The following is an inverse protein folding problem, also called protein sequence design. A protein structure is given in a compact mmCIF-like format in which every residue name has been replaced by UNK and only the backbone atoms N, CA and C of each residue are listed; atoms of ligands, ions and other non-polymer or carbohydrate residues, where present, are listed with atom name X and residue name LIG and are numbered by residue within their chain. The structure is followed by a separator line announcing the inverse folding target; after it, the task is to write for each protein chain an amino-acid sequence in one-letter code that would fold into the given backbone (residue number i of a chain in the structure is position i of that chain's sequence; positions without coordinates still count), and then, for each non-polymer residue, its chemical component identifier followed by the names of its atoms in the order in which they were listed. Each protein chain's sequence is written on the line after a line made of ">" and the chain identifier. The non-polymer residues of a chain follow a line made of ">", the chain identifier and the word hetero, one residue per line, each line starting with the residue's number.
data_IF_304309021158
#
_entry.id   IF_304309021158
#
_cell.length_a   1.000
_cell.length_b   1.000
_cell.length_c   1.000
_cell.angle_alpha   90.00
_cell.angle_beta   90.00
_cell.angle_gamma   90.00
#
_symmetry.space_group_name_H-M   'P 1'
#
loop_
_entity.id
_entity.type
_entity.pdbx_description
1 polymer ?
#
# COMPACT_ATOMS: atom_id res chain seq x y z
N UNK A 1 44.69 -8.02 8.12
CA UNK A 1 43.66 -8.53 7.61
C UNK A 1 42.21 -7.48 7.41
N UNK A 2 41.75 -6.39 7.10
CA UNK A 2 40.56 -5.98 6.62
C UNK A 2 39.39 -6.61 6.94
N UNK A 3 38.87 -5.81 8.29
CA UNK A 3 37.30 -6.51 8.54
C UNK A 3 36.18 -6.59 7.14
N UNK A 4 36.27 -8.05 6.91
CA UNK A 4 35.14 -8.35 5.94
C UNK A 4 33.76 -8.03 6.60
N UNK A 5 32.99 -6.28 5.62
CA UNK A 5 32.23 -6.25 5.38
C UNK A 5 31.02 -6.88 5.19
N UNK A 6 29.90 -7.32 6.01
CA UNK A 6 29.22 -7.95 5.92
C UNK A 6 28.02 -7.88 4.27
N UNK A 7 27.66 -8.71 3.69
CA UNK A 7 26.74 -8.55 2.62
C UNK A 7 25.59 -7.87 2.42
N UNK A 8 24.88 -8.36 4.02
CA UNK A 8 23.70 -7.33 3.88
C UNK A 8 23.46 -7.14 5.54
N UNK A 9 23.65 -5.63 5.95
CA UNK A 9 23.91 -5.38 7.30
C UNK A 9 22.43 -4.70 7.39
N UNK A 10 20.80 -5.18 8.00
CA UNK A 10 20.53 -4.09 8.38
C UNK A 10 20.50 -3.33 9.99
N UNK A 11 21.09 -1.88 9.88
CA UNK A 11 20.94 -1.74 10.96
C UNK A 11 19.63 -1.04 11.73
N UNK A 12 19.59 -1.62 13.23
CA UNK A 12 18.22 -1.10 13.57
C UNK A 12 17.92 0.12 13.28
N UNK A 13 18.72 1.18 13.20
CA UNK A 13 18.49 2.40 12.14
C UNK A 13 17.94 2.09 11.16
N UNK A 14 18.19 1.43 9.55
CA UNK A 14 16.92 1.26 8.87
C UNK A 14 16.10 0.15 9.29
N UNK A 15 16.15 -0.43 9.84
CA UNK A 15 14.69 -1.07 10.15
C UNK A 15 13.46 0.00 11.07
N UNK A 16 14.20 0.52 11.69
CA UNK A 16 12.63 1.99 12.54
C UNK A 16 13.16 2.95 11.08
N UNK A 17 13.17 2.90 10.49
CA UNK A 17 13.56 3.99 9.58
C UNK A 17 11.84 3.19 8.26
N UNK A 18 12.44 2.31 8.21
CA UNK A 18 11.55 1.30 6.98
C UNK A 18 9.89 1.60 8.05
N UNK A 19 10.15 0.78 9.25
CA UNK A 19 8.76 1.21 9.94
C UNK A 19 8.37 1.78 10.01
N UNK A 20 8.92 3.55 10.80
CA UNK A 20 8.50 4.69 10.46
C UNK A 20 7.59 5.01 9.09
N UNK A 21 7.95 4.48 8.31
CA UNK A 21 7.62 4.84 6.97
C UNK A 21 7.21 4.07 6.46
N UNK A 22 6.70 2.56 7.26
CA UNK A 22 4.99 2.16 6.94
C UNK A 22 4.34 2.47 7.53
N UNK A 23 4.44 3.29 9.12
CA UNK A 23 3.74 3.63 9.61
C UNK A 23 2.68 4.89 9.11
N UNK A 24 3.45 6.02 8.53
CA UNK A 24 3.44 7.07 8.07
C UNK A 24 2.67 6.74 6.60
N UNK A 25 2.93 5.79 5.94
CA UNK A 25 2.13 5.03 4.68
C UNK A 25 0.69 4.33 5.08
N UNK A 26 0.68 3.40 6.76
CA UNK A 26 -0.51 3.58 6.85
C UNK A 26 -1.74 4.73 8.07
N UNK A 27 -1.11 5.35 8.64
CA UNK A 27 -1.67 6.25 8.92
C UNK A 27 -1.95 7.65 7.87
N UNK A 28 -1.45 7.60 6.57
CA UNK A 28 -1.68 9.09 5.80
C UNK A 28 -3.17 8.21 4.76
N UNK A 29 -3.70 6.62 5.18
CA UNK A 29 -4.82 6.48 4.55
C UNK A 29 -6.11 7.17 5.22
N UNK A 30 -5.81 7.08 6.68
CA UNK A 30 -7.01 7.73 7.45
C UNK A 30 -6.60 9.46 7.18
N UNK A 31 -5.78 9.89 6.52
CA UNK A 31 -5.96 11.75 6.73
C UNK A 31 -6.67 11.82 5.82
N UNK A 32 -6.96 13.09 5.39
CA UNK A 32 -7.84 14.09 4.12
C UNK A 32 -6.94 13.93 3.20
N UNK A 33 -7.66 13.63 1.82
CA UNK A 33 -7.67 13.46 0.42
C UNK A 33 -5.85 14.07 0.19
N UNK A 34 -6.24 15.49 0.63
CA UNK A 34 -4.65 16.22 0.34
C UNK A 34 -3.39 15.66 0.72
N UNK A 35 -3.83 14.73 2.51
CA UNK A 35 -1.96 14.35 2.96
C UNK A 35 -1.80 12.84 2.21
N UNK A 36 -3.24 12.59 1.58
CA UNK A 36 -2.84 11.28 1.08
C UNK A 36 -2.30 11.22 -0.52
N UNK A 37 -2.53 12.65 -0.77
CA UNK A 37 -1.86 13.22 -2.01
C UNK A 37 -0.81 13.34 -1.39
N UNK A 38 -0.33 14.03 -0.80
CA UNK A 38 1.23 14.20 -0.61
C UNK A 38 1.64 13.10 -0.59
N UNK A 39 1.75 12.18 0.31
CA UNK A 39 2.28 10.86 0.64
C UNK A 39 2.78 10.25 -0.72
N UNK A 40 1.86 10.42 -1.96
CA UNK A 40 2.24 9.66 -2.92
C UNK A 40 2.60 10.32 -4.00
N UNK A 41 2.75 11.60 -3.51
CA UNK A 41 3.59 12.20 -4.51
C UNK A 41 4.83 12.45 -4.07
N UNK A 42 5.29 11.77 -2.50
CA UNK A 42 6.68 12.01 -2.07
C UNK A 42 6.76 10.48 -2.39
N UNK A 43 6.10 9.29 -2.32
CA UNK A 43 7.26 8.07 -2.98
C UNK A 43 7.35 8.09 -4.57
N UNK A 44 6.41 9.23 -5.41
CA UNK A 44 7.16 9.25 -6.19
C UNK A 44 8.30 10.12 -7.24
N UNK A 45 8.60 11.20 -5.97
CA UNK A 45 9.89 12.22 -5.69
C UNK A 45 10.84 11.48 -5.39
N UNK A 46 10.57 10.29 -4.60
CA UNK A 46 12.06 9.36 -4.08
C UNK A 46 12.58 8.68 -5.48
N UNK A 47 11.07 8.03 -5.75
CA UNK A 47 11.67 6.94 -7.29
C UNK A 47 12.37 8.26 -8.05
N UNK A 48 12.11 9.45 -8.64
CA UNK A 48 12.36 10.29 -9.47
C UNK A 48 14.14 10.26 -9.03
N UNK A 49 14.25 10.75 -7.64
CA UNK A 49 15.55 11.00 -6.90
C UNK A 49 16.23 9.81 -7.43
N UNK A 50 15.95 8.78 -6.62
CA UNK A 50 16.66 7.59 -7.50
C UNK A 50 17.05 7.03 -8.55
N UNK A 51 16.16 7.29 -9.25
CA UNK A 51 16.90 7.63 -11.30
C UNK A 51 17.63 8.61 -11.45
N UNK A 52 17.64 9.94 -10.97
CA UNK A 52 18.64 10.83 -11.15
C UNK A 52 19.74 10.28 -10.35
N UNK A 53 20.19 9.63 -8.75
CA UNK A 53 21.08 8.96 -8.37
C UNK A 53 21.83 7.86 -8.95
N UNK A 54 20.66 6.96 -9.81
CA UNK A 54 21.45 6.36 -10.88
C UNK A 54 22.05 5.99 -12.14
N UNK A 55 22.04 7.82 -12.36
CA UNK A 55 22.61 8.56 -13.55
C UNK A 55 23.85 9.03 -13.02
N UNK A 56 23.52 10.17 -11.92
CA UNK A 56 24.62 11.00 -11.18
C UNK A 56 25.27 10.52 -10.41
N UNK A 57 25.12 9.51 -9.19
CA UNK A 57 25.51 9.05 -8.78
C UNK A 57 26.75 8.60 -8.69
N UNK A 58 27.81 7.94 -7.24
CA UNK A 58 29.15 8.04 -7.45
C UNK A 58 29.13 6.70 -6.10
N UNK A 59 29.89 5.51 -6.90
CA UNK A 59 30.08 4.20 -6.52
C UNK A 59 28.81 3.43 -5.38
N UNK A 60 28.78 3.23 -4.72
CA UNK A 60 27.97 2.58 -3.52
C UNK A 60 26.08 3.22 -3.90
N UNK A 61 26.24 4.71 -3.92
CA UNK A 61 24.75 5.32 -3.71
C UNK A 61 24.28 5.07 -5.88
N UNK A 62 25.24 4.88 -6.42
CA UNK A 62 24.90 4.93 -7.56
C UNK A 62 23.79 3.38 -7.72
N UNK A 63 24.93 2.29 -7.36
CA UNK A 63 24.64 0.77 -7.34
C UNK A 63 23.58 0.64 -6.72
N UNK A 64 22.80 1.33 -5.48
CA UNK A 64 22.00 1.20 -4.73
C UNK A 64 20.92 1.63 -5.76
N UNK A 65 20.78 2.83 -6.38
CA UNK A 65 20.06 3.49 -6.83
C UNK A 65 19.16 2.70 -8.20
N UNK A 66 20.53 2.32 -8.79
CA UNK A 66 20.05 1.05 -10.02
C UNK A 66 19.64 0.12 -9.48
N UNK A 67 20.32 -0.20 -8.50
CA UNK A 67 19.28 -1.72 -7.99
C UNK A 67 17.86 -1.58 -7.45
N UNK A 68 17.55 -0.25 -6.87
CA UNK A 68 16.12 0.55 -6.21
C UNK A 68 15.60 0.53 -7.42
N UNK A 69 15.93 1.23 -8.71
CA UNK A 69 14.75 1.65 -9.65
C UNK A 69 14.34 0.14 -10.17
N UNK A 70 15.70 -0.76 -10.76
CA UNK A 70 15.21 -1.68 -11.46
C UNK A 70 14.09 -2.74 -10.62
N UNK A 71 14.35 -3.15 -9.35
CA UNK A 71 12.98 -3.96 -8.30
C UNK A 71 11.86 -3.52 -8.43
N UNK A 72 11.83 -1.62 -8.33
CA UNK A 72 10.81 -1.03 -8.77
C UNK A 72 9.94 -1.04 -9.45
N UNK A 73 10.86 -0.88 -10.35
CA UNK A 73 10.02 -1.36 -12.06
C UNK A 73 9.43 -2.19 -12.17
N UNK A 74 10.77 -3.75 -11.74
CA UNK A 74 9.72 -5.06 -12.17
C UNK A 74 8.90 -5.02 -11.38
N UNK A 75 8.81 -4.46 -10.03
CA UNK A 75 7.02 -4.39 -9.23
C UNK A 75 6.04 -3.87 -10.03
N UNK A 76 6.49 -2.85 -10.44
CA UNK A 76 5.36 -1.95 -11.37
C UNK A 76 4.61 -3.05 -12.57
N UNK A 77 6.05 -3.35 -13.16
CA UNK A 77 5.40 -4.09 -13.96
C UNK A 77 3.93 -5.03 -13.88
N UNK A 78 4.90 -6.01 -12.70
CA UNK A 78 4.33 -7.49 -12.05
C UNK A 78 2.88 -7.14 -11.85
N UNK A 79 2.90 -5.50 -11.02
CA UNK A 79 1.25 -5.32 -10.62
C UNK A 79 0.33 -4.69 -11.57
N UNK A 80 0.92 -4.54 -12.64
CA UNK A 80 -0.32 -4.31 -13.78
C UNK A 80 -0.33 -5.32 -14.68
N UNK A 81 0.43 -6.28 -14.97
CA UNK A 81 -0.32 -7.93 -15.63
C UNK A 81 -1.06 -8.57 -14.40
N UNK A 82 -0.73 -8.62 -12.64
CA UNK A 82 -1.28 -9.16 -11.49
C UNK A 82 -1.43 -7.91 -10.85
N UNK A 83 -2.90 -6.97 -10.95
CA UNK A 83 -3.01 -6.03 -10.31
C UNK A 83 -3.70 -6.73 -8.74
N UNK A 84 -4.43 -8.27 -8.66
CA UNK A 84 -4.54 -8.30 -7.20
C UNK A 84 -3.43 -9.78 -6.57
N UNK A 85 -2.27 -9.38 -7.06
CA UNK A 85 -1.37 -10.09 -6.21
C UNK A 85 -0.19 -9.22 -5.52
N UNK A 86 -0.85 -8.38 -4.80
CA UNK A 86 0.20 -7.58 -3.60
C UNK A 86 0.69 -8.79 -3.03
N UNK A 87 2.23 -8.84 -2.98
CA UNK A 87 2.75 -9.77 -1.81
C UNK A 87 2.36 -9.52 -0.25
N UNK A 88 1.57 -10.70 0.20
CA UNK A 88 1.02 -11.20 1.24
C UNK A 88 -0.68 -10.24 1.35
N UNK A 89 -1.39 -10.39 0.20
CA UNK A 89 -2.69 -9.51 -0.44
C UNK A 89 -3.87 -10.12 0.70
N UNK A 90 -3.26 -11.38 1.33
CA UNK A 90 -4.17 -12.05 2.45
C UNK A 90 -3.97 -11.24 3.76
N UNK A 91 -2.91 -11.34 3.93
CA UNK A 91 -2.16 -10.32 5.56
C UNK A 91 -3.12 -8.83 5.16
N UNK A 92 -2.86 -8.58 4.07
CA UNK A 92 -3.13 -7.09 3.90
C UNK A 92 -5.19 -6.92 3.67
N UNK A 93 -5.73 -8.02 3.33
CA UNK A 93 -7.31 -7.75 3.30
C UNK A 93 -7.42 -8.10 5.06
N UNK A 94 -6.66 -9.56 5.72
CA UNK A 94 -6.81 -9.09 6.90
C UNK A 94 -6.67 -7.89 7.46
N UNK A 95 -5.94 -7.07 7.73
CA UNK A 95 -5.39 -5.88 8.23
C UNK A 95 -5.82 -4.62 7.99
N UNK A 96 -7.09 -4.46 6.52
CA UNK A 96 -8.25 -4.07 6.27
C UNK A 96 -9.16 -4.00 7.32
N UNK A 97 -9.91 -5.15 7.04
CA UNK A 97 -10.86 -5.49 7.69
C UNK A 97 -10.54 -4.59 9.79
N UNK A 98 -9.24 -4.78 9.95
CA UNK A 98 -8.98 -3.99 11.28
C UNK A 98 -8.70 -2.79 11.55
N UNK A 99 -8.41 -1.86 10.18
CA UNK A 99 -7.98 -0.74 10.17
C UNK A 99 -8.69 0.12 9.21
N UNK A 100 -9.63 -0.63 9.06
CA UNK A 100 -11.07 0.53 8.08
C UNK A 100 -12.12 0.19 8.73
N UNK A 101 -13.20 0.91 9.07
CA UNK A 101 -14.59 1.24 9.21
C UNK A 101 -15.28 0.71 8.02
N UNK A 102 -16.33 0.17 8.53
CA UNK A 102 -17.52 0.03 7.35
C UNK A 102 -18.45 1.15 7.36
N UNK A 103 -18.50 1.62 5.82
CA UNK A 103 -19.13 2.87 5.84
C UNK A 103 -20.70 2.35 5.17
N UNK A 104 -21.41 3.32 4.99
CA UNK A 104 -22.45 3.38 3.74
C UNK A 104 -22.03 4.72 2.74
N UNK A 105 -22.15 4.48 1.90
CA UNK A 105 -21.85 5.12 0.28
C UNK A 105 -23.59 5.43 -0.49
N UNK A 106 -23.91 6.34 -1.07
CA UNK A 106 -24.87 7.12 -1.09
C UNK A 106 -24.36 8.11 -2.92
N UNK A 107 -24.88 7.58 -3.84
CA UNK A 107 -24.53 8.38 -5.09
C UNK A 107 -23.22 8.85 -4.60
N UNK A 108 -22.12 7.93 -4.93
CA UNK A 108 -20.62 8.08 -4.56
C UNK A 108 -20.03 8.97 -3.99
N UNK A 109 -20.91 9.03 -2.62
CA UNK A 109 -20.48 9.76 -1.48
C UNK A 109 -20.89 9.20 -0.10
N UNK A 110 -19.54 8.69 0.82
CA UNK A 110 -20.05 8.13 2.01
C UNK A 110 -21.05 9.05 3.09
N UNK A 111 -21.72 8.32 3.34
CA UNK A 111 -22.85 9.40 4.28
C UNK A 111 -21.94 9.69 5.52
N UNK A 112 -22.68 11.24 5.95
CA UNK A 112 -22.26 11.69 7.11
C UNK A 112 -22.20 10.69 8.23
N UNK A 113 -23.57 10.25 8.81
CA UNK A 113 -23.99 9.45 9.75
C UNK A 113 -23.64 7.67 9.57
N UNK A 114 -23.03 7.17 8.70
CA UNK A 114 -22.99 5.84 8.40
C UNK A 114 -22.54 4.78 9.72
N UNK A 115 -22.22 5.36 10.64
CA UNK A 115 -21.71 4.61 12.11
C UNK A 115 -22.92 4.18 12.51
N UNK A 116 -23.85 5.37 12.45
CA UNK A 116 -25.38 5.20 13.14
C UNK A 116 -26.50 4.55 12.32
N UNK A 117 -26.21 4.01 10.90
CA UNK A 117 -26.99 3.47 10.30
C UNK A 117 -27.19 1.98 10.79
N UNK A 118 -28.45 1.52 10.65
CA UNK A 118 -28.35 -0.14 10.84
C UNK A 118 -29.17 -0.61 9.72
N UNK A 119 -28.85 -1.85 9.68
CA UNK A 119 -29.10 -2.42 8.25
C UNK A 119 -30.84 -3.73 8.24
N UNK A 120 -31.67 -4.12 8.35
CA UNK A 120 -32.97 -4.87 8.35
C UNK A 120 -32.54 -6.13 7.93
N UNK A 121 -32.82 -7.20 8.27
CA UNK A 121 -32.98 -8.35 6.93
C UNK A 121 -33.91 -8.51 6.02
N UNK A 122 -34.40 -7.16 5.55
CA UNK A 122 -34.70 -7.12 4.46
C UNK A 122 -33.77 -6.33 3.66
N UNK A 123 -32.65 -5.98 3.95
CA UNK A 123 -31.78 -4.82 3.46
C UNK A 123 -32.53 -3.22 3.03
N UNK A 124 -32.61 -3.21 4.34
CA UNK A 124 -33.78 -1.84 3.95
C UNK A 124 -32.89 -0.87 5.44
N UNK A 125 -32.30 0.07 5.31
CA UNK A 125 -31.15 1.13 5.80
C UNK A 125 -31.60 1.81 6.35
N UNK A 126 -31.65 2.01 8.03
CA UNK A 126 -32.36 3.27 8.86
C UNK A 126 -31.31 3.85 9.65
N UNK A 127 -31.70 5.04 9.56
CA UNK A 127 -31.23 5.94 10.75
C UNK A 127 -31.48 5.34 12.35
N UNK A 128 -30.51 6.61 12.87
CA UNK A 128 -30.90 6.23 14.77
C UNK A 128 -32.09 6.38 14.71
N UNK A 129 -32.85 7.01 14.62
CA UNK A 129 -34.59 7.58 14.83
C UNK A 129 -35.58 6.07 14.22
N UNK A 130 -34.87 5.38 12.76
CA UNK A 130 -35.15 4.51 12.67
C UNK A 130 -36.31 4.65 11.24
N UNK A 131 -35.78 5.98 10.66
CA UNK A 131 -36.54 6.04 9.78
C UNK A 131 -35.84 5.68 8.43
N UNK A 132 -36.64 5.08 7.22
CA UNK A 132 -35.81 4.21 5.96
C UNK A 132 -35.26 5.37 5.50
N UNK A 133 -33.95 5.34 5.26
CA UNK A 133 -32.67 6.11 4.50
C UNK A 133 -32.27 5.46 3.04
N UNK A 134 -32.53 4.39 2.89
CA UNK A 134 -32.65 3.52 1.47
C UNK A 134 -32.10 2.38 1.41
N UNK A 135 -32.12 1.32 0.45
CA UNK A 135 -31.97 0.30 0.47
C UNK A 135 -30.41 -0.59 0.26
N UNK A 136 -30.01 -0.89 1.09
CA UNK A 136 -28.76 -2.15 0.71
C UNK A 136 -28.44 -2.89 -0.97
N UNK A 137 -28.03 -2.41 -1.83
CA UNK A 137 -27.58 -3.53 -2.98
C UNK A 137 -26.11 -4.19 -3.18
N UNK A 138 -26.20 -5.13 -3.02
CA UNK A 138 -24.85 -6.05 -3.38
C UNK A 138 -25.07 -6.99 -2.09
N UNK A 139 -23.18 -7.11 -1.82
CA UNK A 139 -22.78 -8.15 -0.74
C UNK A 139 -23.01 -7.53 0.72
N UNK A 140 -23.76 -7.94 1.91
CA UNK A 140 -23.84 -7.36 3.08
C UNK A 140 -22.70 -7.23 3.57
N UNK A 141 -21.87 -6.71 4.83
CA UNK A 141 -20.81 -6.75 5.71
C UNK A 141 -20.78 -7.95 6.39
N UNK A 142 -22.15 -9.30 6.36
CA UNK A 142 -21.88 -10.44 6.27
C UNK A 142 -21.78 -11.50 6.33
N UNK A 143 -21.64 -10.65 4.81
CA UNK A 143 -21.64 -12.04 3.56
C UNK A 143 -23.30 -12.53 2.89
N UNK A 144 -24.57 -11.72 3.26
CA UNK A 144 -25.42 -11.90 2.36
C UNK A 144 -25.74 -10.86 1.41
N UNK A 145 -26.82 -11.53 0.39
CA UNK A 145 -26.77 -10.80 -1.00
C UNK A 145 -28.10 -9.96 -0.75
N UNK A 146 -27.98 -9.01 -1.32
CA UNK A 146 -29.55 -7.98 -0.71
C UNK A 146 -29.37 -7.16 -2.44
N UNK A 147 -31.18 -7.46 -3.17
CA UNK A 147 -31.29 -7.10 -3.98
C UNK A 147 -31.87 -5.62 -4.55
N UNK A 148 -31.44 -4.62 -3.45
CA UNK A 148 -31.61 -3.36 -3.54
C UNK A 148 -33.15 -2.85 -2.88
N UNK A 149 -33.57 -1.54 -2.55
CA UNK A 149 -34.68 -1.02 -2.02
C UNK A 149 -35.85 -1.90 -3.07
N UNK A 150 -36.99 -2.08 -2.42
CA UNK A 150 -38.15 -2.79 -2.58
C UNK A 150 -38.46 -1.33 -3.59
N UNK A 151 -39.14 -1.65 -4.80
CA UNK A 151 -39.31 -0.49 -5.52
C UNK A 151 -40.71 0.28 -5.52
N UNK A 152 -41.39 -0.26 -4.37
CA UNK A 152 -42.68 0.43 -3.50
C UNK A 152 -42.38 1.49 -2.91
N UNK A 153 -41.33 1.94 -2.21
CA UNK A 153 -40.81 2.69 -1.22
C UNK A 153 -40.45 4.03 -1.89
N UNK A 154 -39.97 3.86 -3.17
CA UNK A 154 -39.07 4.41 -4.08
C UNK A 154 -37.72 5.17 -3.11
N UNK A 155 -37.06 4.67 -2.42
CA UNK A 155 -35.97 4.72 -1.57
C UNK A 155 -34.72 4.72 -2.65
N UNK A 156 -33.75 5.53 -2.20
CA UNK A 156 -32.10 5.83 -3.05
C UNK A 156 -31.67 4.24 -2.86
N UNK A 157 -30.79 3.67 -3.52
CA UNK A 157 -29.79 2.29 -3.35
C UNK A 157 -28.20 3.17 -2.74
N UNK A 158 -28.47 2.02 -1.25
CA UNK A 158 -26.84 2.17 -0.69
C UNK A 158 -25.87 1.21 -0.93
N UNK A 159 -24.77 1.60 -1.22
CA UNK A 159 -23.84 0.51 -1.38
C UNK A 159 -23.12 0.76 0.10
N UNK A 160 -22.22 -0.77 0.53
CA UNK A 160 -21.26 -0.98 1.44
C UNK A 160 -19.90 -0.97 0.77
N UNK A 161 -19.03 -0.26 1.44
CA UNK A 161 -17.58 -0.07 1.57
C UNK A 161 -16.80 0.14 2.53
N UNK A 162 -15.58 0.39 2.62
CA UNK A 162 -14.67 0.50 3.61
C UNK A 162 -14.36 1.99 3.88
N UNK A 163 -13.96 2.78 4.90
CA UNK A 163 -12.95 4.03 4.89
C UNK A 163 -11.94 3.48 5.70
N UNK A 164 -10.96 3.77 5.08
CA UNK A 164 -10.34 4.24 3.68
C UNK A 164 -10.57 3.19 2.77
N UNK A 165 -11.55 3.93 1.07
CA UNK A 165 -12.12 3.16 0.57
C UNK A 165 -11.04 1.77 0.13
N UNK A 166 -11.69 0.64 -0.33
CA UNK A 166 -10.65 -0.56 -1.08
C UNK A 166 -9.96 -0.55 -1.88
N UNK A 167 -10.15 0.98 -2.93
CA UNK A 167 -8.96 1.69 -3.53
C UNK A 167 -8.23 2.25 -3.22
N UNK A 168 -8.58 2.53 -2.11
CA UNK A 168 -7.36 4.18 -1.38
C UNK A 168 -6.32 2.74 -0.60
N UNK A 169 -6.75 1.69 0.24
CA UNK A 169 -6.18 0.63 0.40
C UNK A 169 -5.17 -0.02 -0.24
N UNK A 170 -5.58 -0.64 -1.16
CA UNK A 170 -4.82 -0.77 -2.25
C UNK A 170 -3.65 -0.75 -2.76
N UNK A 171 -3.88 0.78 -3.45
CA UNK A 171 -2.57 1.53 -3.98
C UNK A 171 -1.66 2.11 -3.16
N UNK A 172 -2.21 2.59 -1.64
CA UNK A 172 -1.47 2.38 -0.76
C UNK A 172 -0.27 1.20 -0.67
N UNK A 173 -0.99 0.08 -0.19
CA UNK A 173 -0.45 -1.55 -0.33
C UNK A 173 0.82 -1.75 -1.46
N UNK A 174 0.29 -1.02 -2.40
CA UNK A 174 1.09 -1.40 -3.43
C UNK A 174 2.15 -0.09 -3.61
N UNK A 175 1.98 1.09 -3.33
CA UNK A 175 2.84 2.18 -3.10
C UNK A 175 4.08 1.80 -1.55
N UNK A 176 3.55 0.97 -0.69
CA UNK A 176 4.30 0.60 0.33
C UNK A 176 5.36 -0.46 -0.23
N UNK A 177 4.81 -1.24 -0.64
CA UNK A 177 5.60 -2.70 -1.53
C UNK A 177 6.45 -2.27 -2.44
N UNK A 178 6.11 -1.35 -3.36
CA UNK A 178 7.00 -0.81 -4.34
C UNK A 178 8.18 -0.18 -3.56
N UNK A 179 8.43 0.47 -2.60
CA UNK A 179 9.17 1.30 -2.00
C UNK A 179 10.05 0.23 -0.87
N UNK A 180 9.45 -0.70 -0.12
CA UNK A 180 10.00 -1.67 0.14
C UNK A 180 11.10 -2.50 -0.74
N UNK A 181 10.34 -2.90 -1.60
CA UNK A 181 10.99 -3.80 -3.29
C UNK A 181 12.33 -3.17 -3.20
N UNK A 182 11.64 -1.62 -3.83
CA UNK A 182 13.22 -0.66 -4.33
C UNK A 182 13.89 -0.95 -3.18
N UNK A 183 14.13 -0.28 -1.99
CA UNK A 183 14.73 -0.23 -0.91
C UNK A 183 15.54 -1.80 -1.25
N UNK A 184 15.06 -2.98 -0.89
CA UNK A 184 15.56 -4.43 -1.13
C UNK A 184 16.56 -4.50 -1.97
N UNK A 185 16.20 -4.13 -3.07
CA UNK A 185 16.65 -4.22 -4.59
C UNK A 185 18.02 -3.73 -4.43
N UNK A 186 17.98 -2.50 -3.71
CA UNK A 186 19.08 -1.22 -3.62
C UNK A 186 20.24 -2.04 -2.68
N UNK A 187 19.64 -2.33 -1.78
CA UNK A 187 20.25 -3.17 -0.39
C UNK A 187 21.50 -4.11 -1.27
N UNK A 188 20.40 -5.11 -1.88
CA UNK A 188 20.79 -6.41 -2.52
C UNK A 188 22.13 -6.07 -3.51
N UNK A 189 21.32 -4.79 -4.71
CA UNK A 189 22.98 -4.52 -5.44
C UNK A 189 24.45 -3.92 -4.80
N UNK A 190 24.24 -3.11 -3.67
CA UNK A 190 25.25 -2.71 -3.02
C UNK A 190 25.70 -4.41 -2.38
N UNK A 191 25.48 -4.79 -2.05
CA UNK A 191 25.92 -5.86 -1.13
C UNK A 191 26.75 -6.84 -2.37
N UNK A 192 26.21 -7.38 -3.46
CA UNK A 192 26.68 -7.77 -4.65
C UNK A 192 27.44 -7.52 -5.75
N UNK A 193 27.84 -6.40 -5.31
CA UNK A 193 28.88 -5.00 -5.86
C UNK A 193 29.97 -5.04 -4.66
N UNK A 194 29.79 -5.15 -3.46
CA UNK A 194 31.08 -5.30 -2.44
C UNK A 194 31.35 -7.05 -2.14
N UNK A 195 30.82 -8.06 -2.76
CA UNK A 195 30.93 -8.89 -3.06
C UNK A 195 32.10 -9.71 -4.22
N UNK A 196 31.58 -8.73 -5.30
CA UNK A 196 32.57 -8.76 -5.98
C UNK A 196 33.66 -8.30 -6.61
N UNK A 197 33.85 -6.92 -5.93
CA UNK A 197 35.05 -6.02 -5.42
C UNK A 197 36.09 -6.66 -4.47
N UNK A 198 35.39 -7.29 -3.12
CA UNK A 198 36.43 -8.45 -2.56
C UNK A 198 36.67 -10.19 -3.50
N UNK A 199 36.40 -10.65 -3.97
CA UNK A 199 36.39 -11.03 -5.05
C UNK A 199 37.59 -11.13 -5.92
N UNK A 200 37.38 -10.18 -6.79
CA UNK A 200 38.73 -9.10 -7.56
C UNK A 200 40.06 -9.42 -6.81
N UNK A 201 39.85 -8.28 -5.30
CA UNK A 201 40.57 -8.50 -4.86
C UNK A 201 41.68 -9.50 -4.00
N UNK A 202 40.92 -10.70 -4.07
CA UNK A 202 41.56 -11.82 -3.47
C UNK A 202 42.04 -12.19 -4.35
N UNK A 203 41.81 -12.27 -5.78
CA UNK A 203 42.38 -12.97 -6.96
C UNK A 203 43.87 -12.24 -7.31
N UNK A 204 43.68 -11.18 -7.00
CA UNK A 204 44.98 -9.83 -7.26
C UNK A 204 45.97 -10.19 -6.19
N UNK A 205 45.64 -10.68 -5.08
CA UNK A 205 46.61 -11.20 -4.21
C UNK A 205 47.26 -12.57 -4.28
N UNK A 206 46.70 -13.33 -4.83
CA UNK A 206 47.47 -14.68 -5.11
C UNK A 206 48.29 -14.63 -6.46
N UNK A 207 48.41 -13.68 -7.26
CA UNK A 207 48.82 -13.74 -8.26
C UNK A 207 50.48 -12.79 -7.44
#
# INVERSE_FOLDING_TARGET
>A
MGKQKPLAQWTIREFLFVLTVGIVVLGSMWATKLVWHLAMLLAMLILIAMLVLAFTGRKEWRTFAIGFALAAAFFGVVSKTNPAEIPTQWIWDQLRDHVSRRVFVLDDAIMADSQTLSVTPDGLVRDEEGQPVGGLSGFAPNGGYFSGPDQSLNLPTIHFDYAPTTSTFQQTGRAFWFLLLGYLGGKFAVGFRRYQDNMEAATMQSE
#
